data_IF_288191651814
#
_entry.id   IF_288191651814
#
_cell.length_a   1.000
_cell.length_b   1.000
_cell.length_c   1.000
_cell.angle_alpha   90.00
_cell.angle_beta   90.00
_cell.angle_gamma   90.00
#
_symmetry.space_group_name_H-M   'P 1'
#
loop_
_entity.id
_entity.type
_entity.pdbx_description
1 polymer ?
#
# COMPACT_ATOMS: atom_id res chain seq x y z
N UNK A 1 10.55 -11.89 11.84
CA UNK A 1 9.13 -12.16 10.63
C UNK A 1 9.40 -13.18 10.64
N UNK A 2 10.09 -13.92 9.86
CA UNK A 2 10.26 -15.71 9.41
C UNK A 2 9.64 -16.55 10.87
N UNK A 3 10.67 -16.08 11.61
CA UNK A 3 10.60 -16.81 13.02
C UNK A 3 9.52 -16.91 13.97
N UNK A 4 9.04 -15.66 14.04
CA UNK A 4 7.53 -15.40 14.37
C UNK A 4 6.28 -15.71 13.81
N UNK A 5 6.45 -15.55 12.57
CA UNK A 5 5.04 -15.66 11.61
C UNK A 5 4.98 -16.20 10.89
N UNK A 6 3.86 -16.42 10.61
CA UNK A 6 3.41 -17.30 9.48
C UNK A 6 3.40 -17.19 7.91
N UNK A 7 4.69 -17.11 7.11
CA UNK A 7 4.68 -15.90 6.22
C UNK A 7 3.68 -16.42 4.61
N UNK A 8 3.09 -17.90 4.82
CA UNK A 8 2.04 -18.27 4.10
C UNK A 8 0.99 -17.87 4.35
N UNK A 9 1.06 -17.31 5.27
CA UNK A 9 -0.52 -16.23 6.27
C UNK A 9 -0.56 -14.66 6.14
N UNK A 10 0.46 -14.53 5.60
CA UNK A 10 1.04 -13.15 5.29
C UNK A 10 1.51 -12.78 3.15
N UNK A 11 0.71 -11.49 3.21
CA UNK A 11 0.88 -10.81 1.90
C UNK A 11 1.17 -9.49 2.01
N UNK A 12 1.95 -9.23 1.35
CA UNK A 12 3.07 -7.82 1.24
C UNK A 12 2.02 -7.27 -0.23
N UNK A 13 1.31 -6.14 0.17
CA UNK A 13 0.76 -5.54 -0.40
C UNK A 13 1.30 -4.23 -1.21
N UNK A 14 1.85 -3.05 -0.44
CA UNK A 14 2.24 -2.19 -0.77
C UNK A 14 3.57 -1.76 0.37
N UNK A 15 4.39 -1.06 -0.02
CA UNK A 15 5.47 -0.08 1.46
C UNK A 15 6.07 1.15 0.48
N UNK A 16 6.17 1.98 0.93
CA UNK A 16 7.18 3.26 0.67
C UNK A 16 8.38 3.27 1.90
N UNK A 17 9.05 4.13 1.94
CA UNK A 17 10.58 4.28 2.72
C UNK A 17 10.43 3.83 4.15
N UNK A 18 9.55 4.36 4.81
CA UNK A 18 9.34 3.80 5.97
C UNK A 18 7.73 2.95 6.73
N UNK A 19 7.55 2.52 5.43
CA UNK A 19 6.00 1.87 6.06
C UNK A 19 5.94 0.27 5.29
N UNK A 20 5.10 -0.50 5.37
CA UNK A 20 4.76 -1.52 4.67
C UNK A 20 3.40 -1.60 4.97
N UNK A 21 2.47 -2.25 4.20
CA UNK A 21 1.18 -2.68 4.07
C UNK A 21 1.01 -4.15 4.08
N UNK A 22 0.12 -4.69 4.85
CA UNK A 22 0.33 -6.22 4.66
C UNK A 22 -0.75 -7.03 4.67
N UNK A 23 -1.65 -7.90 3.93
CA UNK A 23 -2.49 -8.33 3.89
C UNK A 23 -2.63 -9.54 5.45
N UNK A 24 -3.42 -9.62 5.70
CA UNK A 24 -2.89 -10.80 7.36
C UNK A 24 -4.54 -11.85 7.11
N UNK A 25 -3.98 -12.83 6.83
CA UNK A 25 -4.97 -14.22 6.94
C UNK A 25 -5.35 -14.85 8.34
N UNK A 26 -6.90 -14.34 8.88
CA UNK A 26 -7.00 -14.96 10.31
C UNK A 26 -8.44 -15.12 10.23
N UNK A 27 -8.97 -15.16 11.02
CA UNK A 27 -10.77 -15.24 11.16
C UNK A 27 -11.87 -14.55 10.83
N UNK A 28 -12.46 -15.06 9.81
CA UNK A 28 -13.53 -14.16 9.80
C UNK A 28 -14.27 -13.78 10.90
N UNK A 29 -14.70 -14.42 12.10
CA UNK A 29 -15.08 -13.74 13.19
C UNK A 29 -14.52 -12.73 14.31
N UNK A 30 -12.89 -12.95 14.12
CA UNK A 30 -12.16 -11.99 14.66
C UNK A 30 -11.80 -10.10 13.81
N UNK A 31 -12.18 -10.07 12.63
CA UNK A 31 -12.20 -9.42 11.71
C UNK A 31 -10.81 -8.99 11.74
N UNK A 32 -11.14 -7.37 10.80
CA UNK A 32 -9.71 -6.67 11.29
C UNK A 32 -8.51 -6.28 12.29
N UNK A 33 -9.59 -6.38 13.73
CA UNK A 33 -8.73 -6.29 14.84
C UNK A 33 -7.84 -6.95 15.08
N UNK A 34 -7.96 -8.60 14.65
CA UNK A 34 -7.15 -9.46 15.15
C UNK A 34 -5.61 -9.75 15.25
N UNK A 35 -5.13 -8.20 14.50
CA UNK A 35 -3.75 -7.82 14.16
C UNK A 35 -2.88 -9.39 13.81
N UNK A 36 -1.93 -9.78 14.16
CA UNK A 36 -0.94 -10.64 14.30
C UNK A 36 -1.54 -11.99 14.69
N UNK A 37 -2.24 -11.95 15.55
CA UNK A 37 -2.88 -13.36 16.13
C UNK A 37 -3.20 -14.29 16.07
N UNK A 38 -3.69 -14.89 14.24
CA UNK A 38 -3.70 -16.20 13.76
C UNK A 38 -2.47 -16.47 12.85
N UNK A 39 -1.45 -15.29 12.97
CA UNK A 39 -0.56 -15.67 12.11
C UNK A 39 1.55 -16.10 12.93
N UNK A 40 0.61 -15.56 14.43
CA UNK A 40 1.83 -16.11 15.13
C UNK A 40 1.60 -17.30 15.00
N UNK A 41 3.31 -18.10 14.52
CA UNK A 41 3.69 -19.70 14.53
C UNK A 41 4.49 -20.07 15.79
N UNK A 42 5.43 -19.45 16.19
CA UNK A 42 5.70 -19.69 17.56
C UNK A 42 5.54 -18.84 18.54
N UNK A 43 4.65 -18.72 19.25
CA UNK A 43 4.78 -17.56 20.38
C UNK A 43 5.89 -17.61 21.07
N UNK A 44 6.12 -18.47 21.92
CA UNK A 44 7.34 -18.90 22.84
C UNK A 44 8.37 -17.47 21.99
N UNK A 45 8.71 -18.21 20.85
CA UNK A 45 9.93 -16.90 20.55
C UNK A 45 8.84 -15.32 20.43
N UNK A 46 7.45 -15.11 19.63
CA UNK A 46 7.19 -13.67 19.56
C UNK A 46 7.20 -13.26 20.89
N UNK A 47 6.49 -13.94 22.44
CA UNK A 47 6.28 -13.45 23.40
C UNK A 47 7.49 -12.74 23.97
N UNK A 48 8.61 -13.42 23.88
CA UNK A 48 10.31 -13.12 24.59
C UNK A 48 11.07 -11.83 23.38
N UNK A 49 10.17 -12.17 22.21
CA UNK A 49 11.15 -11.33 21.76
C UNK A 49 9.98 -9.94 20.90
N UNK A 50 8.83 -9.56 20.90
CA UNK A 50 8.01 -8.92 20.63
C UNK A 50 8.24 -7.51 21.13
N UNK A 51 9.01 -7.12 22.29
CA UNK A 51 9.45 -5.94 23.21
C UNK A 51 10.84 -5.78 22.41
N UNK A 52 11.74 -5.68 21.29
CA UNK A 52 12.39 -5.54 20.94
C UNK A 52 12.01 -5.04 19.49
N UNK A 53 10.51 -5.19 18.72
CA UNK A 53 10.48 -4.57 17.64
C UNK A 53 9.16 -3.66 17.87
N UNK A 54 8.22 -3.94 18.71
CA UNK A 54 7.02 -3.53 19.21
C UNK A 54 7.26 -2.37 20.29
N UNK A 55 6.39 -1.44 20.56
CA UNK A 55 6.20 -1.00 21.70
C UNK A 55 5.81 -1.70 22.72
N UNK A 56 6.43 -1.25 24.04
CA UNK A 56 5.93 -2.19 25.47
C UNK A 56 5.77 -1.23 26.21
N UNK A 57 4.43 -1.13 26.34
CA UNK A 57 4.00 -0.25 27.84
C UNK A 57 4.24 -1.18 29.30
N UNK A 58 4.94 -0.86 30.23
CA UNK A 58 5.38 -1.89 31.33
C UNK A 58 3.61 -2.24 31.67
N UNK A 59 3.52 -3.33 31.69
CA UNK A 59 1.96 -3.82 31.99
C UNK A 59 0.81 -4.10 31.27
N UNK A 60 1.12 -3.59 30.58
CA UNK A 60 -0.28 -3.68 28.93
C UNK A 60 0.58 -3.84 27.65
N UNK A 61 0.58 -5.07 27.38
CA UNK A 61 0.76 -5.52 26.30
C UNK A 61 -0.12 -5.40 24.79
N UNK A 62 -1.35 -5.08 25.02
CA UNK A 62 -2.26 -4.43 23.89
C UNK A 62 -2.40 -3.28 23.90
N UNK A 63 -2.10 -2.35 24.94
CA UNK A 63 -2.38 -0.86 24.95
C UNK A 63 -0.93 -0.06 23.99
N UNK A 64 -0.28 -0.84 24.13
CA UNK A 64 1.37 -0.07 23.45
C UNK A 64 1.50 -0.35 21.75
N UNK A 65 0.51 -1.10 21.17
CA UNK A 65 0.88 -1.45 20.28
C UNK A 65 0.30 -0.30 19.02
N UNK A 66 -0.41 1.25 19.59
CA UNK A 66 -1.47 1.86 18.96
C UNK A 66 -0.64 3.48 18.94
N UNK A 67 0.25 3.64 20.03
CA UNK A 67 0.85 5.09 19.89
C UNK A 67 1.76 5.58 20.54
N UNK A 68 2.60 4.33 21.06
CA UNK A 68 4.13 4.82 21.16
C UNK A 68 4.93 4.29 20.12
N UNK A 69 5.75 5.07 19.40
CA UNK A 69 7.04 4.85 18.68
C UNK A 69 8.28 4.34 19.22
N UNK A 70 8.84 3.10 19.35
CA UNK A 70 10.21 2.74 19.52
C UNK A 70 11.24 3.28 18.48
N UNK A 71 12.11 3.17 19.00
CA UNK A 71 13.17 3.46 18.30
C UNK A 71 14.31 2.49 17.45
N UNK A 72 13.77 2.39 15.66
CA UNK A 72 14.49 1.30 15.27
C UNK A 72 13.27 0.09 15.35
N UNK A 73 11.62 0.23 16.08
CA UNK A 73 11.08 -0.63 15.94
C UNK A 73 9.94 -0.33 14.73
N UNK A 74 9.31 -1.27 14.82
CA UNK A 74 7.82 -1.28 13.71
C UNK A 74 6.72 -0.81 15.29
N UNK A 75 5.38 0.30 14.56
CA UNK A 75 4.65 0.32 15.12
C UNK A 75 3.40 0.13 14.08
N UNK A 76 2.01 -0.45 14.40
CA UNK A 76 0.93 -0.38 13.78
C UNK A 76 0.21 0.90 13.75
N UNK A 77 0.27 1.45 12.58
CA UNK A 77 0.00 2.82 12.27
C UNK A 77 -1.85 2.85 12.13
N UNK A 78 -2.06 1.81 11.28
CA UNK A 78 -3.38 1.21 10.50
C UNK A 78 -3.91 0.31 10.24
N UNK A 79 -5.08 -0.09 10.76
CA UNK A 79 -5.80 -1.43 10.43
C UNK A 79 -7.02 -1.81 9.55
N UNK A 80 -6.68 -1.91 8.20
CA UNK A 80 -7.85 -1.49 7.40
C UNK A 80 -8.65 -3.18 6.96
N UNK A 81 -10.05 -3.02 6.36
CA UNK A 81 -10.94 -4.05 5.99
C UNK A 81 -10.44 -4.20 4.60
N UNK A 82 -9.89 -3.53 4.17
CA UNK A 82 -9.76 -3.53 2.19
C UNK A 82 -8.67 -2.38 1.88
N UNK A 83 -7.64 -2.99 1.01
CA UNK A 83 -6.66 -2.33 0.63
C UNK A 83 -6.55 -2.35 -1.11
N UNK A 84 -6.84 -1.75 -1.94
CA UNK A 84 -6.48 -1.83 -3.21
C UNK A 84 -5.11 -1.00 -3.33
N UNK A 85 -4.15 -1.19 -4.59
CA UNK A 85 -2.47 -0.95 -4.28
C UNK A 85 -2.28 -1.33 -6.05
N UNK A 86 -2.35 0.11 -6.47
CA UNK A 86 -1.67 -0.01 -8.31
C UNK A 86 -0.65 0.12 -8.29
N UNK A 87 -0.20 0.94 -8.06
CA UNK A 87 1.53 1.14 -7.90
C UNK A 87 1.97 2.15 -6.09
N UNK A 88 3.25 2.09 -6.36
CA UNK A 88 4.12 2.93 -4.81
C UNK A 88 3.65 4.01 -4.79
N UNK A 89 2.88 4.56 -3.37
CA UNK A 89 2.63 5.80 -3.30
C UNK A 89 0.71 6.06 -3.89
N UNK A 90 0.38 4.84 -4.75
CA UNK A 90 -0.97 5.21 -5.47
C UNK A 90 -1.92 3.76 -5.11
N UNK A 91 -2.40 4.57 -3.68
CA UNK A 91 -3.32 2.69 -3.29
C UNK A 91 -4.61 3.77 -2.77
N UNK A 92 -5.49 2.62 -2.21
CA UNK A 92 -6.77 2.67 -1.50
C UNK A 92 -6.85 2.11 -0.22
N UNK A 93 -7.30 2.53 0.71
CA UNK A 93 -7.56 1.55 1.86
C UNK A 93 -8.84 2.60 2.68
N UNK A 94 -9.20 0.99 3.61
CA UNK A 94 -10.68 1.39 4.06
C UNK A 94 -10.05 0.89 5.56
N UNK A 95 -10.21 1.97 6.24
CA UNK A 95 -9.53 1.61 7.60
C UNK A 95 -11.12 2.18 8.70
N UNK A 96 -11.97 1.17 8.75
CA UNK A 96 -13.49 1.08 9.02
C UNK A 96 -14.14 1.37 8.46
N UNK A 97 -14.79 2.74 8.63
CA UNK A 97 -15.80 3.19 8.08
C UNK A 97 -14.60 4.59 7.28
N UNK A 98 -13.62 4.61 7.35
CA UNK A 98 -13.05 5.55 6.73
C UNK A 98 -12.33 5.55 5.68
N UNK A 99 -12.81 5.89 4.46
CA UNK A 99 -11.81 5.50 3.02
C UNK A 99 -10.40 6.87 2.99
N UNK A 100 -9.78 6.53 2.60
CA UNK A 100 -8.49 7.09 2.16
C UNK A 100 -7.79 6.78 1.33
N UNK A 101 -7.80 7.61 0.20
CA UNK A 101 -7.06 7.33 -1.55
C UNK A 101 -5.93 8.30 -0.76
N UNK A 102 -4.12 7.84 -1.16
CA UNK A 102 -3.19 7.77 -1.54
C UNK A 102 -2.53 8.15 -2.92
N UNK A 103 -2.63 9.24 -3.69
CA UNK A 103 -1.94 9.72 -5.19
C UNK A 103 -1.35 10.47 -5.42
N UNK A 104 0.12 9.88 -5.69
CA UNK A 104 1.19 10.86 -5.92
C UNK A 104 0.85 11.81 -7.28
N UNK A 105 1.33 12.69 -7.27
CA UNK A 105 1.25 13.85 -8.46
C UNK A 105 0.08 14.31 -8.80
N UNK A 106 -0.63 13.97 -8.13
CA UNK A 106 -2.44 14.12 -8.23
C UNK A 106 -2.97 15.19 -6.88
N UNK A 107 -3.43 15.86 -7.33
CA UNK A 107 -4.36 17.33 -6.63
C UNK A 107 -5.95 16.71 -6.07
N UNK A 108 -6.31 16.06 -5.04
CA UNK A 108 -7.14 15.39 -4.79
C UNK A 108 -8.40 16.52 -4.31
N UNK A 109 -8.21 17.63 -4.19
CA UNK A 109 -8.96 18.68 -4.38
C UNK A 109 -9.65 18.87 -5.35
N UNK A 110 -8.92 18.91 -6.11
CA UNK A 110 -9.19 19.21 -7.62
C UNK A 110 -9.70 18.10 -9.00
N UNK A 111 -9.14 16.95 -8.48
CA UNK A 111 -9.82 16.15 -9.35
C UNK A 111 -9.62 14.30 -8.20
N UNK A 112 -11.65 14.77 -8.08
CA UNK A 112 -11.97 13.58 -7.24
C UNK A 112 -12.16 12.45 -7.69
N UNK A 113 -11.07 11.38 -7.31
CA UNK A 113 -10.70 10.23 -7.41
C UNK A 113 -11.41 8.85 -7.01
N UNK A 114 -12.11 8.43 -7.22
CA UNK A 114 -12.63 7.49 -6.20
C UNK A 114 -12.42 6.01 -6.31
N UNK A 115 -12.76 5.02 -5.53
CA UNK A 115 -12.50 3.80 -5.27
C UNK A 115 -12.96 3.04 -6.43
N UNK A 116 -14.32 3.35 -7.42
CA UNK A 116 -14.58 3.10 -8.48
C UNK A 116 -13.26 3.23 -9.65
N UNK A 117 -13.33 4.24 -9.89
CA UNK A 117 -11.92 5.01 -10.86
C UNK A 117 -11.09 3.92 -10.57
N UNK A 118 -10.32 3.53 -9.27
CA UNK A 118 -9.70 2.73 -9.31
C UNK A 118 -9.84 1.01 -9.50
N UNK A 119 -10.65 0.50 -9.10
CA UNK A 119 -11.58 -0.39 -9.97
C UNK A 119 -11.35 -0.92 -11.31
N UNK A 120 -12.23 0.19 -12.22
CA UNK A 120 -12.18 0.12 -13.31
C UNK A 120 -10.95 0.30 -14.15
N UNK A 121 -9.99 0.91 -13.72
CA UNK A 121 -8.74 0.72 -14.24
C UNK A 121 -7.90 0.05 -13.98
N UNK A 122 -7.96 -0.87 -13.14
CA UNK A 122 -7.53 -2.42 -13.02
C UNK A 122 -8.93 -3.55 -14.09
N UNK A 123 -9.50 -3.37 -14.13
CA UNK A 123 -10.49 -4.19 -14.41
C UNK A 123 -10.65 -3.94 -16.27
N UNK A 124 -10.76 -2.88 -16.32
CA UNK A 124 -11.14 -2.51 -17.99
C UNK A 124 -9.77 -2.09 -18.57
N UNK A 125 -8.55 -1.44 -17.95
CA UNK A 125 -7.21 -1.06 -18.44
C UNK A 125 -7.69 0.42 -18.60
N UNK A 126 -8.69 1.27 -17.79
CA UNK A 126 -9.06 2.61 -18.51
C UNK A 126 -7.80 3.62 -18.33
N UNK A 127 -7.96 4.79 -18.05
CA UNK A 127 -6.66 5.64 -17.89
C UNK A 127 -8.42 6.79 -16.89
N UNK A 128 -7.89 7.04 -15.81
CA UNK A 128 -8.51 8.10 -14.86
C UNK A 128 -7.30 8.91 -15.32
N UNK A 129 -7.77 10.23 -16.24
CA UNK A 129 -7.03 11.89 -16.32
C UNK A 129 -7.55 12.58 -15.18
N UNK A 130 -6.14 13.54 -14.58
CA UNK A 130 -6.24 14.32 -13.87
C UNK A 130 -5.99 15.91 -14.24
N UNK A 131 -6.10 16.88 -13.38
CA UNK A 131 -5.55 18.30 -13.69
C UNK A 131 -4.91 18.76 -12.64
N UNK A 132 -3.84 19.07 -13.17
CA UNK A 132 -2.55 19.62 -12.25
C UNK A 132 -2.42 21.40 -12.22
N UNK A 133 -2.65 21.88 -11.50
CA UNK A 133 -2.33 23.46 -11.63
C UNK A 133 -0.93 23.65 -10.88
N UNK A 134 -0.61 24.43 -12.09
CA UNK A 134 0.81 25.28 -11.82
C UNK A 134 0.82 26.59 -11.66
N UNK A 135 1.92 27.18 -10.88
CA UNK A 135 2.21 28.41 -10.60
C UNK A 135 3.21 28.55 -11.67
N UNK A 136 3.86 28.62 -12.72
CA UNK A 136 4.80 29.54 -13.88
C UNK A 136 5.09 30.70 -13.91
N UNK A 137 6.09 31.13 -14.05
CA UNK A 137 6.77 32.78 -14.67
C UNK A 137 7.08 32.44 -16.00
N UNK A 138 6.98 33.97 -16.50
CA UNK A 138 7.51 33.81 -18.07
C UNK A 138 7.61 35.11 -17.59
N UNK A 139 9.00 36.21 -18.44
CA UNK A 139 8.68 37.61 -18.07
C UNK A 139 8.58 38.05 -17.26
N UNK A 140 8.81 37.92 -16.07
CA UNK A 140 8.10 38.56 -14.56
C UNK A 140 6.30 38.53 -14.60
N UNK A 141 5.68 37.65 -15.71
CA UNK A 141 4.20 37.45 -15.75
C UNK A 141 4.22 36.14 -14.72
N UNK A 142 3.83 36.42 -13.34
CA UNK A 142 3.19 34.65 -12.78
C UNK A 142 2.02 34.29 -14.18
N UNK A 143 1.58 32.93 -14.26
CA UNK A 143 0.56 32.35 -14.72
C UNK A 143 0.47 31.30 -13.69
N UNK A 144 -1.09 30.79 -13.75
CA UNK A 144 -1.84 29.92 -13.61
C UNK A 144 -2.00 28.81 -15.06
N UNK A 145 -1.19 27.45 -14.96
CA UNK A 145 -1.07 26.69 -15.61
C UNK A 145 -1.82 25.41 -15.49
N UNK A 146 -2.87 25.24 -16.59
CA UNK A 146 -3.66 23.97 -15.70
C UNK A 146 -3.08 22.35 -17.15
N UNK A 147 -2.27 21.44 -16.69
CA UNK A 147 -2.15 20.52 -17.09
C UNK A 147 -2.93 19.48 -17.34
N UNK A 148 -3.53 18.96 -18.19
CA UNK A 148 -3.70 17.32 -17.98
C UNK A 148 -2.60 16.55 -17.96
N UNK A 149 -3.16 15.36 -17.28
CA UNK A 149 -2.10 13.94 -17.09
C UNK A 149 -2.65 12.97 -16.60
N UNK A 150 -2.15 12.40 -17.22
CA UNK A 150 -2.70 10.50 -16.68
C UNK A 150 -2.38 10.76 -15.10
N UNK A 151 -3.56 10.42 -14.06
CA UNK A 151 -3.91 10.61 -12.73
C UNK A 151 -3.87 9.10 -12.43
N UNK A 152 -4.64 8.28 -12.84
CA UNK A 152 -4.58 6.48 -12.20
C UNK A 152 -4.42 6.14 -14.23
N UNK A 153 -3.86 5.34 -13.88
CA UNK A 153 -3.82 4.10 -15.19
C UNK A 153 -3.46 2.57 -14.59
N UNK A 154 -4.86 2.09 -15.06
CA UNK A 154 -4.29 0.33 -14.93
C UNK A 154 -3.43 -0.26 -15.78
N UNK A 155 -2.77 0.61 -16.76
CA UNK A 155 -1.83 -0.35 -17.56
C UNK A 155 -0.27 -0.48 -16.65
N UNK A 156 0.34 -1.29 -16.57
CA UNK A 156 1.65 -1.52 -16.07
C UNK A 156 2.68 -1.25 -17.16
N UNK A 157 2.66 0.02 -17.03
CA UNK A 157 3.38 0.79 -18.45
C UNK A 157 5.03 0.41 -18.21
N UNK A 158 5.08 0.06 -17.25
CA UNK A 158 6.91 0.07 -16.68
C UNK A 158 7.38 -1.13 -16.03
N UNK A 159 6.72 -2.13 -16.00
CA UNK A 159 6.48 -3.56 -15.86
C UNK A 159 5.94 -4.53 -16.18
N UNK A 160 5.85 -5.74 -16.36
CA UNK A 160 5.56 -6.94 -17.17
C UNK A 160 5.28 -7.81 -15.20
N UNK A 161 4.14 -8.08 -14.96
CA UNK A 161 4.15 -9.30 -14.20
C UNK A 161 3.83 -10.67 -14.63
N UNK A 162 5.12 -11.56 -14.23
CA UNK A 162 5.03 -12.76 -14.68
C UNK A 162 4.59 -13.63 -13.64
N UNK A 163 4.36 -15.08 -14.32
CA UNK A 163 2.67 -15.86 -13.68
C UNK A 163 3.33 -16.25 -12.53
N UNK A 164 4.65 -16.49 -11.95
CA UNK A 164 5.37 -16.62 -10.39
C UNK A 164 5.11 -15.35 -9.76
N UNK A 165 4.51 -14.25 -10.35
CA UNK A 165 4.68 -13.15 -9.72
C UNK A 165 6.07 -12.03 -9.38
N UNK A 166 6.87 -12.98 -9.96
CA UNK A 166 8.25 -11.95 -10.40
C UNK A 166 7.64 -10.49 -11.51
N UNK A 167 8.37 -9.87 -11.02
CA UNK A 167 8.38 -8.59 -11.85
C UNK A 167 9.17 -7.89 -12.71
N UNK A 168 9.25 -8.19 -14.09
CA UNK A 168 10.00 -7.89 -15.15
C UNK A 168 10.20 -6.21 -16.02
N UNK A 169 10.89 -5.50 -16.16
CA UNK A 169 10.94 -4.06 -16.76
C UNK A 169 9.71 -4.59 -17.92
N UNK A 170 9.33 -3.25 -18.23
CA UNK A 170 8.52 -3.34 -19.38
C UNK A 170 9.03 -3.30 -20.81
N UNK A 171 8.86 -3.87 -21.96
CA UNK A 171 9.80 -3.06 -23.37
C UNK A 171 8.86 -3.34 -24.30
N UNK A 172 8.93 -2.25 -24.65
CA UNK A 172 7.36 -2.09 -25.81
C UNK A 172 7.18 -3.24 -27.09
N UNK A 173 6.02 -3.92 -27.07
CA UNK A 173 6.09 -4.66 -27.88
C UNK A 173 6.15 -6.25 -27.12
N UNK A 174 6.73 -6.69 -25.88
CA UNK A 174 7.33 -7.72 -25.38
C UNK A 174 5.85 -8.15 -24.30
N UNK A 175 5.75 -9.15 -24.08
CA UNK A 175 4.46 -9.62 -23.44
C UNK A 175 5.16 -10.70 -21.92
N UNK A 176 4.26 -11.01 -21.18
CA UNK A 176 4.86 -11.72 -20.18
C UNK A 176 5.28 -13.16 -20.50
N UNK A 177 4.95 -14.14 -21.81
CA UNK A 177 5.70 -15.36 -22.18
C UNK A 177 6.72 -14.71 -23.22
N UNK A 178 7.36 -13.59 -23.32
CA UNK A 178 9.01 -13.79 -24.13
C UNK A 178 9.99 -13.74 -22.15
N UNK A 179 9.53 -13.58 -21.61
CA UNK A 179 10.31 -13.89 -20.53
C UNK A 179 10.54 -15.42 -19.98
N UNK A 180 11.87 -15.72 -19.70
CA UNK A 180 12.36 -17.08 -18.95
C UNK A 180 12.53 -16.60 -17.84
N UNK A 181 11.63 -17.60 -17.18
CA UNK A 181 11.54 -17.86 -15.55
C UNK A 181 12.39 -19.12 -15.12
N UNK A 182 13.56 -18.92 -14.84
CA UNK A 182 14.32 -19.77 -14.08
C UNK A 182 13.81 -20.19 -12.72
#
# INVERSE_FOLDING_TARGET
MHKAFDMDKMHFVEGDTDSAYWAVRGSADAGYQQQFNYVIKDKSFYDDNTKYYFPTIEGEPKAALLDEKKILGLAIENEGTEMIALAPKNYYIKVGEKEKIKLKDVNQKTTKISKQNIVDNINSGTITKAINMRLGQKNYIMSKIATEKNGITGIHTKMVVLKDQSCCPYVFGSKARDYIID
#
